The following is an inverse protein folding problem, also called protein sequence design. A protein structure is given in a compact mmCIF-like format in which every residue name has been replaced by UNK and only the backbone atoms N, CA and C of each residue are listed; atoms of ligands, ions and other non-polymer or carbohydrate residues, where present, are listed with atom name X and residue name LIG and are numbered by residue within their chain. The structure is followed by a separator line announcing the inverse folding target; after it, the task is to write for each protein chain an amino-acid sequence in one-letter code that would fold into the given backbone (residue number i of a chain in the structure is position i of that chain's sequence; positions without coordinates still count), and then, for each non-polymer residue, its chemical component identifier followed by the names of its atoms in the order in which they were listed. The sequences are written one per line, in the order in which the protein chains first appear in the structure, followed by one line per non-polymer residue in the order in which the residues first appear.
data_IF_522230718978
#
_entry.id   IF_522230718978
#
_cell.length_a   1.000
_cell.length_b   1.000
_cell.length_c   1.000
_cell.angle_alpha   90.00
_cell.angle_beta   90.00
_cell.angle_gamma   90.00
#
_symmetry.space_group_name_H-M   'P 1'
#
loop_
_entity.id
_entity.type
_entity.pdbx_description
1 polymer ?
#
# COMPACT_ATOMS: atom_id res chain seq x y z
N UNK A 1 -13.96 31.87 11.60
CA UNK A 1 -14.22 31.84 9.93
C UNK A 1 -12.49 31.39 9.94
N UNK A 2 -13.12 29.94 9.38
CA UNK A 2 -12.04 28.60 9.01
C UNK A 2 -11.02 29.71 7.81
N UNK A 3 -9.57 29.04 7.83
CA UNK A 3 -9.24 30.09 7.25
C UNK A 3 -8.41 29.12 5.80
N UNK A 4 -9.20 29.51 5.20
CA UNK A 4 -8.22 28.83 3.40
C UNK A 4 -6.52 28.83 3.36
N UNK A 5 -6.11 27.73 3.25
CA UNK A 5 -4.84 27.32 2.93
C UNK A 5 -4.52 27.56 0.93
N UNK A 6 -3.76 28.06 0.64
CA UNK A 6 -3.20 27.78 -0.84
C UNK A 6 -2.48 26.90 -0.80
N UNK A 7 -2.51 25.39 -1.07
CA UNK A 7 -1.94 24.29 -1.41
C UNK A 7 -0.97 23.70 -2.88
N UNK A 8 -0.07 23.46 -2.73
CA UNK A 8 0.30 22.93 -4.04
C UNK A 8 0.34 21.58 -3.60
N UNK A 9 -0.59 20.20 -4.19
CA UNK A 9 -0.70 18.89 -4.09
C UNK A 9 0.55 18.00 -5.02
N UNK A 10 1.30 17.28 -3.95
CA UNK A 10 2.16 16.06 -5.24
C UNK A 10 1.82 14.83 -4.82
N UNK A 11 1.50 14.26 -6.20
CA UNK A 11 0.85 12.84 -5.70
C UNK A 11 0.95 12.19 -7.01
N UNK A 12 1.51 10.80 -7.16
CA UNK A 12 0.99 9.96 -8.69
C UNK A 12 -0.10 9.26 -8.69
N UNK A 13 -0.14 7.76 -7.63
CA UNK A 13 -1.56 7.31 -8.25
C UNK A 13 -2.79 7.51 -7.70
N UNK A 14 -3.67 6.01 -8.04
CA UNK A 14 -5.00 6.35 -7.21
C UNK A 14 -5.23 7.05 -6.47
N UNK A 15 -4.89 6.09 -5.17
CA UNK A 15 -4.63 6.22 -3.46
C UNK A 15 -4.44 8.10 -3.14
N UNK A 16 -4.00 8.73 -4.24
CA UNK A 16 -3.20 10.39 -4.10
C UNK A 16 -4.47 10.69 -4.96
N UNK A 17 -4.69 10.87 -6.07
CA UNK A 17 -5.88 11.00 -6.56
C UNK A 17 -7.01 10.98 -5.56
N UNK A 18 -7.27 10.21 -4.99
CA UNK A 18 -8.42 10.08 -3.65
C UNK A 18 -8.33 11.16 -2.64
N UNK A 19 -7.30 11.70 -2.29
CA UNK A 19 -6.78 12.57 -1.60
C UNK A 19 -6.98 13.97 -2.31
N UNK A 20 -6.64 14.16 -3.17
CA UNK A 20 -6.68 15.51 -4.06
C UNK A 20 -8.35 15.57 -4.10
N UNK A 21 -9.06 14.82 -4.86
CA UNK A 21 -10.32 14.68 -4.64
C UNK A 21 -10.71 15.49 -3.35
N UNK A 22 -10.71 14.88 -2.45
CA UNK A 22 -11.23 15.60 -0.56
C UNK A 22 -10.62 16.85 -1.13
N UNK A 23 -9.70 17.32 -1.12
CA UNK A 23 -9.08 18.27 -0.97
C UNK A 23 -9.62 19.56 -1.55
N UNK A 24 -9.92 18.79 -3.19
CA UNK A 24 -11.00 19.52 -4.54
C UNK A 24 -12.44 20.24 -3.95
N UNK A 25 -12.85 19.31 -2.74
CA UNK A 25 -14.11 19.11 -2.23
C UNK A 25 -13.90 20.15 -0.96
N UNK A 26 -12.87 20.40 -0.69
CA UNK A 26 -12.66 21.55 0.80
C UNK A 26 -12.43 23.11 0.46
N UNK A 27 -12.76 23.99 1.87
CA UNK A 27 -12.32 25.50 1.38
C UNK A 27 -11.28 25.40 1.33
N UNK A 28 -10.06 24.71 0.82
CA UNK A 28 -8.63 25.26 0.73
C UNK A 28 -8.60 25.29 -0.86
N UNK A 29 -7.78 26.11 -1.31
CA UNK A 29 -7.20 26.25 -2.72
C UNK A 29 -6.24 25.73 -2.98
N UNK A 30 -6.34 24.53 -3.99
CA UNK A 30 -5.47 23.45 -4.93
C UNK A 30 -5.00 24.62 -5.66
N UNK A 31 -3.74 25.46 -5.80
CA UNK A 31 -3.18 26.17 -6.73
C UNK A 31 -2.36 25.22 -7.92
N UNK A 32 -1.99 24.42 -7.45
CA UNK A 32 -1.24 23.30 -8.66
C UNK A 32 -1.19 22.14 -8.44
N UNK A 33 -0.93 21.44 -9.09
CA UNK A 33 -0.31 19.49 -8.66
C UNK A 33 0.90 19.37 -9.61
N UNK A 34 1.92 18.95 -8.87
CA UNK A 34 2.92 18.10 -8.94
C UNK A 34 2.64 16.43 -9.07
N UNK A 35 3.18 15.94 -10.18
CA UNK A 35 2.74 14.58 -10.05
C UNK A 35 3.80 13.75 -11.19
N UNK A 36 4.44 12.42 -11.22
CA UNK A 36 5.37 11.82 -12.18
C UNK A 36 4.82 12.12 -13.40
N UNK A 37 6.20 12.39 -14.47
CA UNK A 37 6.08 12.37 -15.67
C UNK A 37 5.48 10.79 -16.35
N UNK A 38 4.47 10.91 -17.16
CA UNK A 38 3.50 10.35 -18.11
C UNK A 38 4.48 9.07 -18.41
N UNK A 39 3.82 7.90 -18.19
CA UNK A 39 4.79 6.93 -18.08
C UNK A 39 3.71 5.47 -19.33
N UNK A 40 4.45 4.41 -20.38
CA UNK A 40 3.66 3.90 -20.65
C UNK A 40 3.12 2.80 -20.28
N UNK A 41 1.45 2.74 -20.45
CA UNK A 41 0.85 1.52 -19.58
C UNK A 41 0.18 0.73 -20.52
N UNK A 42 -0.11 -0.56 -20.04
CA UNK A 42 -1.02 -1.52 -20.75
C UNK A 42 -0.31 -2.75 -21.58
N UNK A 43 -0.93 -3.42 -22.47
CA UNK A 43 -0.44 -4.02 -23.58
C UNK A 43 -0.07 -3.44 -25.03
N UNK A 44 -0.19 -2.29 -25.22
CA UNK A 44 0.42 -1.45 -26.32
C UNK A 44 1.16 -0.48 -25.74
N UNK A 45 1.42 -0.16 -24.69
CA UNK A 45 2.76 0.61 -24.20
C UNK A 45 2.60 1.90 -24.16
N UNK A 46 1.30 2.33 -24.19
CA UNK A 46 0.95 4.14 -24.63
C UNK A 46 1.08 4.54 -23.29
N UNK A 47 1.52 6.37 -23.77
CA UNK A 47 1.72 6.95 -22.30
C UNK A 47 0.55 7.47 -21.90
N UNK A 48 0.68 6.87 -20.50
CA UNK A 48 -0.59 7.09 -19.86
C UNK A 48 -0.67 8.21 -18.85
N UNK A 49 -1.51 9.17 -18.45
CA UNK A 49 -1.44 9.93 -17.39
C UNK A 49 -1.53 9.59 -16.13
N UNK A 50 -0.87 10.13 -15.43
CA UNK A 50 -1.41 9.49 -13.90
C UNK A 50 -2.50 10.11 -13.37
N UNK A 51 -3.43 8.84 -12.59
CA UNK A 51 -4.89 9.70 -11.90
C UNK A 51 -4.41 10.89 -11.13
N UNK A 52 -3.21 10.96 -10.68
CA UNK A 52 -3.74 12.43 -9.96
C UNK A 52 -3.68 13.78 -11.28
N UNK A 53 -2.93 13.55 -12.60
CA UNK A 53 -2.70 14.52 -13.40
C UNK A 53 -4.76 14.18 -14.21
N UNK A 54 -4.91 12.96 -14.66
CA UNK A 54 -6.55 13.25 -15.15
C UNK A 54 -7.18 14.14 -13.82
N UNK A 55 -6.94 14.02 -12.46
CA UNK A 55 -8.07 14.76 -11.83
C UNK A 55 -8.26 16.01 -12.21
N UNK A 56 -6.49 16.61 -11.78
CA UNK A 56 -6.35 17.91 -12.03
C UNK A 56 -6.73 18.44 -13.17
N UNK A 57 -6.64 17.86 -14.70
CA UNK A 57 -6.80 18.34 -16.22
C UNK A 57 -8.48 18.65 -15.83
N UNK A 58 -9.52 17.56 -15.52
CA UNK A 58 -10.79 17.59 -15.06
C UNK A 58 -10.61 18.78 -14.55
N UNK A 59 -10.19 19.74 -13.48
CA UNK A 59 -10.49 20.51 -12.91
C UNK A 59 -9.66 21.79 -13.23
N UNK A 60 -9.17 21.76 -14.20
CA UNK A 60 -8.43 23.16 -14.75
C UNK A 60 -7.12 23.53 -13.78
N UNK A 61 -6.77 22.67 -13.02
CA UNK A 61 -5.40 23.05 -12.30
C UNK A 61 -4.18 22.72 -13.30
N UNK A 62 -3.16 23.41 -13.10
CA UNK A 62 -2.19 23.42 -14.00
C UNK A 62 -1.04 22.33 -13.06
N UNK A 63 -0.67 21.45 -13.84
CA UNK A 63 0.00 20.12 -13.49
C UNK A 63 1.99 20.38 -14.00
N UNK A 64 2.35 20.31 -13.13
CA UNK A 64 3.50 20.20 -13.03
C UNK A 64 4.49 18.40 -13.29
N UNK A 65 5.57 18.28 -14.39
CA UNK A 65 5.61 17.03 -14.06
C UNK A 65 7.35 17.10 -14.60
N UNK A 66 8.22 17.68 -13.25
CA UNK A 66 9.44 17.76 -13.47
C UNK A 66 9.75 16.06 -13.25
N UNK A 67 10.88 15.47 -13.99
CA UNK A 67 11.70 14.59 -13.51
C UNK A 67 12.24 13.83 -12.26
N UNK A 68 12.70 15.33 -12.19
CA UNK A 68 13.36 15.50 -10.03
C UNK A 68 13.46 17.40 -10.22
N UNK A 69 13.51 17.26 -8.53
CA UNK A 69 14.43 18.68 -8.20
C UNK A 69 15.36 18.60 -8.28
N UNK A 70 16.21 18.21 -8.65
CA UNK A 70 17.44 18.60 -8.67
C UNK A 70 18.09 20.09 -9.35
N UNK A 71 17.31 20.52 -10.68
CA UNK A 71 17.87 21.80 -11.51
C UNK A 71 17.05 22.95 -10.34
N UNK A 72 17.84 23.73 -10.63
CA UNK A 72 17.76 25.43 -9.63
C UNK A 72 16.19 25.66 -10.22
N UNK A 73 15.88 25.08 -11.24
CA UNK A 73 14.87 25.78 -12.39
C UNK A 73 13.49 25.18 -11.90
N UNK A 74 13.81 23.92 -11.76
CA UNK A 74 12.41 22.93 -10.99
C UNK A 74 11.97 23.77 -9.52
N UNK A 75 13.71 24.09 -8.69
CA UNK A 75 13.24 24.54 -7.71
C UNK A 75 12.44 25.88 -7.64
N UNK A 76 12.94 26.83 -9.02
CA UNK A 76 12.08 27.75 -8.81
C UNK A 76 10.77 28.22 -9.39
N UNK A 77 10.66 27.35 -10.34
CA UNK A 77 9.03 27.01 -10.49
C UNK A 77 8.09 26.83 -9.44
N UNK A 78 8.63 26.06 -8.69
CA UNK A 78 7.98 25.85 -7.37
C UNK A 78 7.85 26.80 -6.36
N UNK A 79 8.99 27.53 -5.87
CA UNK A 79 8.99 28.53 -5.61
C UNK A 79 7.97 30.20 -6.04
N UNK A 80 7.88 30.16 -7.05
CA UNK A 80 7.14 31.10 -7.50
C UNK A 80 5.39 31.05 -7.59
N UNK A 81 4.77 29.88 -7.28
CA UNK A 81 3.63 29.81 -7.14
C UNK A 81 3.18 29.69 -5.60
N UNK A 82 4.12 30.60 -4.88
CA UNK A 82 3.91 31.41 -3.07
C UNK A 82 3.02 30.29 -2.55
N UNK A 83 3.03 28.95 -2.58
CA UNK A 83 2.16 28.35 -1.74
C UNK A 83 1.79 28.63 0.14
N UNK A 84 1.38 28.23 0.42
CA UNK A 84 1.51 28.01 2.12
C UNK A 84 1.61 26.79 2.53
N UNK A 85 1.06 25.41 1.85
CA UNK A 85 1.58 24.11 1.78
C UNK A 85 2.09 23.64 0.74
N UNK A 86 2.26 21.89 1.10
CA UNK A 86 2.94 21.43 0.15
C UNK A 86 2.15 20.17 0.65
N UNK A 87 1.38 19.53 0.12
CA UNK A 87 0.68 18.09 0.65
C UNK A 87 1.15 17.32 -0.36
N UNK A 88 1.77 16.03 0.04
CA UNK A 88 2.42 15.05 -0.93
C UNK A 88 1.95 13.64 -0.30
N UNK A 89 1.29 12.73 -1.14
CA UNK A 89 0.77 11.97 -0.65
C UNK A 89 1.26 10.78 -2.22
N UNK A 90 2.18 9.98 -2.08
CA UNK A 90 2.02 8.77 -2.87
C UNK A 90 2.62 9.31 -3.93
N UNK A 91 3.33 10.26 -3.47
CA UNK A 91 4.55 11.01 -4.96
C UNK A 91 5.74 10.72 -5.55
N UNK A 92 6.24 9.40 -4.94
CA UNK A 92 7.43 9.17 -5.35
C UNK A 92 9.02 9.84 -5.75
N UNK A 93 9.09 10.75 -5.37
CA UNK A 93 10.20 11.24 -6.00
C UNK A 93 10.87 12.35 -4.89
N UNK A 94 12.15 12.31 -4.23
CA UNK A 94 12.71 12.70 -3.40
C UNK A 94 12.39 14.33 -3.72
N UNK A 95 12.40 15.09 -2.55
CA UNK A 95 12.05 16.28 -2.09
C UNK A 95 13.73 16.87 -1.54
N UNK A 96 14.57 17.48 -2.05
CA UNK A 96 15.83 18.42 -1.14
C UNK A 96 14.93 19.18 -0.55
N UNK A 97 15.94 19.58 0.63
CA UNK A 97 15.50 20.45 1.87
C UNK A 97 15.40 21.71 1.38
N UNK A 98 15.55 22.50 0.47
CA UNK A 98 15.29 23.62 -0.42
C UNK A 98 13.97 23.43 -0.62
N UNK A 99 13.24 22.36 -1.06
CA UNK A 99 12.03 21.81 -1.86
C UNK A 99 11.01 22.17 -0.51
N UNK A 100 11.56 21.13 0.34
CA UNK A 100 10.47 21.17 1.73
C UNK A 100 10.44 22.28 2.50
N UNK A 101 11.42 23.23 2.30
CA UNK A 101 11.55 24.91 2.97
C UNK A 101 10.72 25.62 1.85
N UNK A 102 10.68 25.26 0.81
CA UNK A 102 9.69 26.83 0.09
C UNK A 102 8.43 26.71 0.18
N UNK A 103 7.63 26.00 0.90
CA UNK A 103 6.19 26.45 1.29
C UNK A 103 6.15 27.10 2.62
N UNK A 104 5.71 27.74 2.86
CA UNK A 104 5.82 29.13 4.05
C UNK A 104 5.07 27.77 5.34
N UNK A 105 4.33 26.93 5.27
CA UNK A 105 3.95 26.04 6.44
C UNK A 105 4.83 24.41 6.34
N UNK A 106 5.58 24.73 5.07
CA UNK A 106 6.31 23.68 4.72
C UNK A 106 5.19 22.38 3.89
N UNK A 107 6.34 20.96 4.12
CA UNK A 107 5.60 20.24 3.03
C UNK A 107 4.62 18.91 4.67
N UNK A 108 3.66 17.97 4.23
CA UNK A 108 3.07 17.20 5.09
C UNK A 108 2.76 16.33 4.06
N UNK A 109 2.86 14.81 4.56
CA UNK A 109 2.83 13.56 4.05
C UNK A 109 1.48 12.78 4.61
N UNK A 110 0.71 12.40 4.06
CA UNK A 110 0.11 11.03 4.48
C UNK A 110 0.23 9.98 4.44
N UNK A 111 1.39 9.18 5.08
CA UNK A 111 1.95 7.81 5.32
C UNK A 111 1.17 6.78 5.70
N UNK A 112 0.73 5.27 5.24
CA UNK A 112 -0.22 4.56 5.21
C UNK A 112 0.24 3.98 6.24
N UNK A 113 0.95 4.37 7.20
CA UNK A 113 0.72 3.37 8.74
C UNK A 113 0.83 4.28 9.80
N UNK A 114 0.94 3.97 10.98
CA UNK A 114 0.86 4.24 12.57
C UNK A 114 2.54 4.39 12.59
N UNK A 115 2.87 5.57 11.98
CA UNK A 115 4.47 6.05 12.49
C UNK A 115 4.22 5.73 13.85
N UNK A 116 5.71 6.06 14.30
CA UNK A 116 7.03 4.97 13.50
C UNK A 116 7.39 4.20 12.78
N UNK A 117 6.05 2.99 13.49
CA UNK A 117 5.68 2.18 12.84
C UNK A 117 5.81 1.68 11.44
N UNK A 118 6.59 0.91 10.51
CA UNK A 118 6.39 0.77 9.36
C UNK A 118 6.78 1.98 8.52
N UNK A 119 7.89 2.62 8.44
CA UNK A 119 8.63 3.56 7.42
C UNK A 119 8.71 2.94 6.43
N UNK A 120 8.71 3.73 5.24
CA UNK A 120 9.07 2.93 3.87
C UNK A 120 7.91 2.62 3.26
N UNK A 121 8.86 2.41 2.05
CA UNK A 121 7.68 1.73 0.89
C UNK A 121 6.18 0.92 0.82
N UNK A 122 6.16 0.03 1.97
CA UNK A 122 4.99 -1.12 1.41
C UNK A 122 4.39 -1.13 3.01
N UNK A 123 4.42 0.13 3.59
CA UNK A 123 3.12 -0.11 5.06
C UNK A 123 2.21 -0.97 5.15
N UNK A 124 1.12 -0.92 3.97
CA UNK A 124 -0.37 -1.34 4.02
C UNK A 124 0.14 -3.14 4.19
N UNK A 125 0.97 -3.67 3.06
CA UNK A 125 1.27 -5.02 3.18
C UNK A 125 2.22 -5.53 4.15
N UNK A 126 2.69 -4.51 4.97
CA UNK A 126 3.90 -5.39 5.90
C UNK A 126 3.07 -5.11 7.15
N UNK A 127 2.05 -4.14 7.31
CA UNK A 127 1.29 -4.45 8.72
C UNK A 127 0.58 -5.53 8.73
N UNK A 128 -0.05 -6.30 7.72
CA UNK A 128 -1.04 -7.45 7.60
C UNK A 128 -0.02 -9.09 7.52
N UNK A 129 0.93 -8.46 6.75
CA UNK A 129 2.51 -9.51 6.80
C UNK A 129 2.91 -9.70 8.22
N UNK A 130 3.13 -8.79 8.83
CA UNK A 130 3.45 -8.58 10.39
C UNK A 130 2.80 -9.41 11.31
N UNK A 131 1.38 -9.26 11.10
CA UNK A 131 -0.17 -9.62 12.04
C UNK A 131 -0.27 -8.78 12.93
N UNK A 132 -0.22 -7.45 12.47
CA UNK A 132 -0.71 -6.12 13.29
C UNK A 132 -1.90 -6.46 13.48
N UNK A 133 -2.58 -5.90 14.75
CA UNK A 133 -3.72 -6.01 15.59
C UNK A 133 -4.70 -4.71 14.24
N UNK A 134 -3.78 -3.77 14.15
CA UNK A 134 -4.46 -2.26 13.66
C UNK A 134 -3.15 -2.01 12.52
N UNK A 135 -3.85 -0.85 11.83
CA UNK A 135 -2.86 -0.10 10.68
C UNK A 135 -3.71 1.44 11.12
N UNK A 136 -3.27 2.50 9.87
CA UNK A 136 -3.86 3.43 10.17
C UNK A 136 -3.18 4.45 9.22
N UNK A 137 -3.23 5.85 9.25
CA UNK A 137 -2.50 6.89 8.20
C UNK A 137 -1.76 7.95 9.07
N UNK A 138 -1.05 8.24 9.23
CA UNK A 138 -0.34 9.24 9.82
C UNK A 138 -0.10 10.79 8.84
N UNK A 139 -0.23 11.71 9.02
CA UNK A 139 -0.20 13.06 8.58
C UNK A 139 1.18 13.12 9.48
N UNK A 140 2.46 13.54 8.98
CA UNK A 140 3.60 14.12 9.11
C UNK A 140 3.86 15.24 8.58
N UNK A 141 4.36 16.12 9.05
CA UNK A 141 5.39 17.38 8.95
C UNK A 141 6.77 16.44 8.19
N UNK A 142 6.90 16.69 7.02
CA UNK A 142 7.98 16.60 6.11
C UNK A 142 9.46 16.69 6.08
N UNK A 143 10.70 16.26 6.63
CA UNK A 143 11.94 16.53 7.05
C UNK A 143 12.78 15.49 5.77
N UNK A 144 13.98 15.89 6.05
CA UNK A 144 15.11 15.02 5.05
C UNK A 144 15.07 13.55 4.86
N UNK A 145 14.63 13.08 5.97
CA UNK A 145 14.64 11.62 6.79
C UNK A 145 13.44 10.98 5.71
N UNK A 146 13.44 9.82 5.35
CA UNK A 146 12.32 8.94 5.09
C UNK A 146 11.18 8.85 6.15
N UNK A 147 10.47 9.58 6.19
CA UNK A 147 9.22 9.19 7.20
C UNK A 147 9.37 9.13 8.20
N UNK A 148 10.39 9.78 8.57
CA UNK A 148 10.74 10.50 10.03
C UNK A 148 10.94 11.66 10.77
N UNK A 149 9.25 12.50 9.74
CA UNK A 149 9.48 14.07 10.10
C UNK A 149 8.30 13.46 11.63
N UNK A 150 7.90 15.15 11.93
CA UNK A 150 6.96 15.34 13.50
C UNK A 150 5.85 14.68 12.37
N UNK A 151 4.64 13.88 13.44
CA UNK A 151 3.42 13.50 13.59
C UNK A 151 2.99 14.76 13.99
N UNK A 152 1.64 15.13 12.79
CA UNK A 152 0.71 15.88 12.95
C UNK A 152 -0.40 15.22 13.58
N UNK A 153 -1.25 14.12 13.09
CA UNK A 153 -2.53 13.55 12.93
C UNK A 153 -2.38 12.05 13.35
N UNK A 154 -2.94 11.20 13.90
CA UNK A 154 -2.77 9.87 13.72
C UNK A 154 -4.64 9.28 13.43
N UNK A 155 -4.84 8.56 12.30
CA UNK A 155 -6.30 8.09 12.18
C UNK A 155 -6.14 6.50 12.48
N UNK A 156 -6.37 5.94 13.21
CA UNK A 156 -6.24 4.41 13.17
C UNK A 156 -7.26 3.49 13.16
N UNK A 157 -7.27 2.58 12.63
CA UNK A 157 -8.70 1.13 11.73
C UNK A 157 -8.15 0.02 12.42
N UNK A 158 -8.69 -1.06 12.75
CA UNK A 158 -8.33 -2.82 12.88
C UNK A 158 -8.26 -3.42 11.79
N UNK A 159 -7.39 -4.47 11.76
CA UNK A 159 -6.94 -5.41 10.53
C UNK A 159 -7.93 -6.25 11.02
N UNK A 160 -8.69 -6.76 9.87
CA UNK A 160 -9.81 -7.63 10.47
C UNK A 160 -8.88 -9.34 9.82
N UNK A 161 -9.58 -10.50 10.38
CA UNK A 161 -9.12 -11.46 9.82
C UNK A 161 -9.24 -11.44 8.47
N UNK A 162 -10.06 -11.05 7.74
CA UNK A 162 -10.68 -11.41 6.27
C UNK A 162 -9.92 -10.45 5.71
N UNK A 163 -9.18 -8.93 5.93
CA UNK A 163 -8.50 -8.22 5.43
C UNK A 163 -7.34 -8.96 4.36
N UNK A 164 -7.54 -8.55 3.09
CA UNK A 164 -5.92 -8.05 2.50
C UNK A 164 -5.38 -6.72 1.92
N UNK A 165 -4.45 -6.97 1.77
CA UNK A 165 -3.77 -5.67 1.41
C UNK A 165 -4.83 -4.60 0.38
N UNK A 166 -5.46 -5.28 -0.58
CA UNK A 166 -6.36 -4.79 -1.79
C UNK A 166 -8.04 -4.29 -0.75
N UNK A 167 -8.54 -4.93 0.32
CA UNK A 167 -9.52 -4.30 0.90
C UNK A 167 -8.76 -3.54 1.97
N UNK A 168 -7.33 -3.48 2.84
CA UNK A 168 -7.08 -2.25 3.29
C UNK A 168 -6.51 -1.07 3.02
N UNK A 169 -6.05 -1.13 1.49
CA UNK A 169 -6.00 0.01 0.69
C UNK A 169 -7.20 0.96 0.52
N UNK A 170 -8.37 -0.25 0.38
CA UNK A 170 -9.87 0.82 0.03
C UNK A 170 -9.86 1.60 1.17
N UNK A 171 -9.71 0.85 2.70
CA UNK A 171 -9.88 1.65 3.35
C UNK A 171 -9.45 2.43 3.92
N UNK A 172 -7.98 2.77 3.59
CA UNK A 172 -7.08 3.58 4.02
C UNK A 172 -7.30 4.77 2.86
N UNK A 173 -7.86 4.41 1.77
CA UNK A 173 -8.47 5.29 0.66
C UNK A 173 -9.35 6.17 1.64
N UNK A 174 -10.22 6.03 2.19
CA UNK A 174 -11.51 6.55 3.21
C UNK A 174 -10.77 7.29 4.02
N UNK A 175 -10.29 6.83 4.79
CA UNK A 175 -9.47 7.15 6.38
C UNK A 175 -8.94 8.11 5.98
N UNK A 176 -8.06 8.14 4.89
CA UNK A 176 -6.80 9.18 4.96
C UNK A 176 -7.17 10.50 4.38
N UNK A 177 -7.94 10.47 3.56
CA UNK A 177 -8.63 12.04 3.03
C UNK A 177 -9.34 12.64 3.82
N UNK A 178 -9.97 11.90 5.17
CA UNK A 178 -10.92 12.00 6.46
C UNK A 178 -9.58 12.88 7.00
N UNK A 179 -8.46 12.35 7.50
CA UNK A 179 -7.41 12.71 8.22
C UNK A 179 -6.78 13.52 7.89
N UNK A 180 -6.46 13.74 6.63
CA UNK A 180 -5.99 14.79 6.05
C UNK A 180 -6.55 16.14 6.02
N UNK A 181 -7.77 16.24 5.55
CA UNK A 181 -8.84 17.48 6.29
C UNK A 181 -8.96 18.13 7.33
N UNK A 182 -8.94 17.10 8.19
CA UNK A 182 -9.00 17.00 10.10
C UNK A 182 -7.80 17.73 10.40
N UNK A 183 -6.66 17.63 9.58
CA UNK A 183 -5.41 18.03 9.95
C UNK A 183 -5.15 19.27 9.46
N UNK A 184 -5.41 19.53 8.14
CA UNK A 184 -5.49 21.17 7.67
C UNK A 184 -6.11 22.13 8.48
N UNK A 185 -7.42 21.62 8.88
CA UNK A 185 -8.21 22.25 9.67
C UNK A 185 -7.25 22.88 10.67
N UNK A 186 -6.44 22.56 11.68
CA UNK A 186 -5.89 22.39 12.39
C UNK A 186 -4.71 22.98 12.75
N UNK A 187 -3.88 22.93 11.15
CA UNK A 187 -3.47 23.79 10.77
C UNK A 187 -3.43 25.06 10.11
N UNK A 188 -4.90 25.52 9.55
CA UNK A 188 -5.23 26.67 9.40
C UNK A 188 -5.61 27.27 10.64
N UNK A 189 -5.73 26.90 11.73
CA UNK A 189 -6.31 27.34 12.72
C UNK A 189 -5.13 27.65 13.55
N UNK A 190 -4.13 27.20 13.26
CA UNK A 190 -2.43 27.13 14.42
C UNK A 190 -2.52 26.55 15.45
N UNK A 191 -3.39 25.29 15.65
CA UNK A 191 -3.80 24.39 16.31
C UNK A 191 -3.32 23.20 16.12
N UNK A 192 -2.23 22.84 15.29
CA UNK A 192 -1.34 21.23 14.91
C UNK A 192 -0.34 21.54 15.97
N UNK A 193 -0.42 20.32 16.53
CA UNK A 193 0.84 19.82 17.37
C UNK A 193 1.99 18.96 17.12
N UNK A 194 3.13 19.34 16.58
CA UNK A 194 3.45 18.23 16.16
C UNK A 194 4.44 17.09 17.31
N UNK A 195 4.17 16.32 16.85
CA UNK A 195 4.73 15.09 18.25
C UNK A 195 5.90 14.46 17.61
N UNK A 196 7.40 14.75 17.93
CA UNK A 196 8.63 13.63 17.61
C UNK A 196 8.34 12.01 17.55
N UNK A 197 8.48 11.63 16.25
CA UNK A 197 8.92 10.56 16.12
C UNK A 197 9.80 9.56 17.33
N UNK A 198 9.79 8.58 18.04
CA UNK A 198 10.44 7.99 18.75
C UNK A 198 11.21 6.95 17.69
N UNK A 199 12.60 7.07 17.60
CA UNK A 199 13.68 6.08 16.76
C UNK A 199 13.47 5.32 17.23
N UNK A 200 13.66 4.65 18.50
CA UNK A 200 13.92 3.04 19.32
C UNK A 200 12.49 1.86 18.55
N UNK A 201 11.46 2.95 18.17
CA UNK A 201 10.30 2.38 18.30
C UNK A 201 9.94 2.00 16.58
N UNK A 202 10.71 2.96 15.94
CA UNK A 202 10.57 2.47 14.11
C UNK A 202 11.06 1.04 13.71
N UNK A 203 10.35 0.64 12.69
CA UNK A 203 10.95 -0.67 11.77
C UNK A 203 10.45 0.20 10.49
N UNK A 204 10.95 -0.42 9.07
CA UNK A 204 10.80 -0.01 8.12
C UNK A 204 10.36 -1.32 7.28
N UNK A 205 9.17 -0.78 6.68
CA UNK A 205 8.45 -1.64 5.58
C UNK A 205 8.90 -1.68 4.09
N UNK A 206 9.92 -2.53 3.61
CA UNK A 206 10.63 -2.90 2.74
C UNK A 206 9.65 -3.27 1.19
N UNK A 207 10.45 -2.73 0.30
CA UNK A 207 9.22 -3.17 -0.52
C UNK A 207 9.12 -4.66 -1.20
N UNK A 208 8.14 -5.09 -1.01
CA UNK A 208 7.90 -6.13 -2.01
C UNK A 208 8.43 -6.59 -3.32
N UNK A 209 8.80 -8.15 -3.39
CA UNK A 209 9.67 -8.63 -4.53
C UNK A 209 8.85 -9.71 -4.56
N UNK A 210 8.97 -10.15 -6.11
CA UNK A 210 8.25 -11.56 -6.53
C UNK A 210 8.50 -12.65 -5.84
N UNK A 211 10.12 -13.04 -5.84
CA UNK A 211 10.57 -14.06 -5.06
C UNK A 211 10.19 -13.90 -4.07
N UNK A 212 9.90 -13.03 -2.68
CA UNK A 212 9.19 -12.92 -1.58
C UNK A 212 7.64 -13.78 -1.78
N UNK A 213 6.87 -14.05 -2.65
CA UNK A 213 5.77 -14.29 -2.88
C UNK A 213 5.44 -15.83 -2.60
N UNK A 214 6.96 -16.43 -3.00
CA UNK A 214 6.60 -17.92 -3.36
C UNK A 214 7.28 -18.56 -1.84
N UNK A 215 5.77 -19.07 -1.74
CA UNK A 215 5.49 -20.17 -0.15
C UNK A 215 6.25 -20.72 0.22
N UNK A 216 6.96 -20.27 1.60
CA UNK A 216 8.11 -21.30 2.26
C UNK A 216 7.34 -22.34 2.71
N UNK A 217 6.84 -23.77 2.63
CA UNK A 217 6.39 -24.51 3.29
C UNK A 217 6.71 -25.07 4.75
N UNK A 218 8.16 -24.67 4.96
CA UNK A 218 8.45 -24.97 6.35
C UNK A 218 8.52 -23.63 7.61
N UNK A 219 7.49 -22.41 6.82
CA UNK A 219 7.19 -21.60 7.70
C UNK A 219 6.05 -22.03 8.18
N UNK A 220 5.21 -21.01 9.39
CA UNK A 220 4.11 -21.46 10.23
C UNK A 220 3.14 -21.06 9.35
N UNK A 221 1.90 -22.27 9.33
CA UNK A 221 0.54 -22.18 8.90
C UNK A 221 -0.07 -20.46 8.95
N UNK A 222 -0.12 -19.95 9.46
CA UNK A 222 -0.67 -18.93 10.02
C UNK A 222 -0.10 -17.50 9.66
N UNK A 223 1.60 -17.66 9.64
CA UNK A 223 2.44 -17.03 8.95
C UNK A 223 2.43 -17.14 6.98
N UNK A 224 2.09 -18.35 6.31
CA UNK A 224 1.94 -18.49 5.50
C UNK A 224 -0.10 -17.77 4.93
N UNK A 225 -0.86 -17.76 5.24
CA UNK A 225 -1.50 -17.38 5.46
C UNK A 225 -1.86 -15.80 5.90
N UNK A 226 -0.87 -15.10 6.65
CA UNK A 226 -1.09 -13.53 6.56
C UNK A 226 -0.01 -13.58 5.02
N UNK A 227 0.86 -13.73 4.32
CA UNK A 227 1.36 -13.75 3.34
C UNK A 227 0.62 -13.96 2.02
N UNK A 228 -0.46 -14.71 2.26
CA UNK A 228 -1.38 -14.79 0.92
C UNK A 228 -2.49 -13.06 1.06
N UNK A 229 -2.54 -12.81 2.54
CA UNK A 229 -3.17 -11.69 2.29
C UNK A 229 -2.81 -10.43 2.11
N UNK A 230 -1.75 -10.45 2.38
CA UNK A 230 -0.65 -9.28 2.40
C UNK A 230 0.03 -9.68 1.08
N UNK A 231 -0.04 -10.16 0.45
CA UNK A 231 0.23 -9.96 -1.17
C UNK A 231 -0.95 -9.80 -2.29
N UNK A 232 -1.98 -10.03 -1.84
CA UNK A 232 -3.70 -10.09 -2.54
C UNK A 232 -3.03 -8.59 -2.79
N UNK A 233 -3.30 -7.20 -3.65
CA UNK A 233 -3.56 -8.01 -5.12
C UNK A 233 -2.14 -8.60 -6.04
N UNK A 234 -1.02 -7.99 -5.36
CA UNK A 234 0.69 -8.23 -5.65
C UNK A 234 1.39 -8.14 -5.07
N UNK A 235 2.34 -9.29 -4.82
CA UNK A 235 2.57 -10.30 -6.12
C UNK A 235 1.91 -11.63 -6.50
N UNK A 236 1.00 -11.48 -5.14
CA UNK A 236 -0.13 -13.20 -5.07
C UNK A 236 1.20 -14.13 -4.51
N UNK A 237 0.90 -14.66 -3.55
CA UNK A 237 2.03 -16.34 -2.94
C UNK A 237 1.50 -17.14 -4.12
N UNK A 238 2.65 -17.77 -3.83
CA UNK A 238 2.23 -19.22 -5.56
C UNK A 238 3.49 -20.24 -4.66
N UNK A 239 2.85 -21.42 -5.51
CA UNK A 239 4.01 -22.50 -5.34
C UNK A 239 3.76 -23.61 -6.34
N UNK A 240 4.73 -24.29 -6.60
CA UNK A 240 4.85 -25.32 -7.74
C UNK A 240 3.61 -27.07 -7.57
N UNK A 241 3.21 -27.33 -8.50
CA UNK A 241 2.58 -28.28 -8.09
C UNK A 241 2.21 -28.75 -9.66
N UNK A 242 3.12 -29.97 -10.43
CA UNK A 242 2.83 -30.73 -11.77
C UNK A 242 3.49 -29.38 -13.00
N UNK A 243 4.58 -29.07 -12.40
CA UNK A 243 5.54 -28.13 -13.41
C UNK A 243 4.51 -26.80 -13.62
N UNK A 244 3.93 -26.47 -12.75
CA UNK A 244 3.13 -25.51 -12.78
C UNK A 244 3.36 -24.48 -11.78
N UNK A 245 3.20 -23.20 -11.75
CA UNK A 245 2.94 -22.13 -11.23
C UNK A 245 1.78 -21.94 -10.51
N UNK A 246 1.43 -21.85 -9.38
CA UNK A 246 -0.18 -21.98 -9.06
C UNK A 246 -0.54 -20.97 -7.82
N UNK A 247 -1.16 -19.77 -8.24
CA UNK A 247 -0.96 -18.91 -7.11
C UNK A 247 -2.74 -19.07 -6.38
N UNK A 248 -2.29 -18.45 -5.12
CA UNK A 248 -3.21 -18.36 -4.10
C UNK A 248 -3.57 -17.27 -3.95
N UNK A 249 -4.78 -17.15 -3.74
CA UNK A 249 -5.56 -16.00 -4.02
C UNK A 249 -5.75 -15.96 -2.24
N UNK A 250 -6.99 -17.23 -1.59
CA UNK A 250 -7.42 -17.02 -0.64
C UNK A 250 -6.91 -18.81 0.30
N UNK A 251 -6.80 -18.45 1.79
CA UNK A 251 -6.49 -19.74 2.48
C UNK A 251 -6.86 -19.41 4.02
N UNK A 252 -6.58 -20.70 4.75
CA UNK A 252 -7.09 -20.42 6.65
C UNK A 252 -6.31 -21.53 6.92
N UNK A 253 -5.98 -21.15 8.12
CA UNK A 253 -5.27 -22.10 8.82
C UNK A 253 -6.30 -23.27 9.30
N UNK A 254 -6.47 -24.31 9.33
CA UNK A 254 -7.08 -25.46 9.94
C UNK A 254 -6.42 -25.31 11.52
N UNK A 255 -7.75 -26.23 12.13
CA UNK A 255 -7.90 -26.71 13.89
C UNK A 255 -6.63 -27.76 13.68
N UNK A 256 -6.51 -28.57 12.83
CA UNK A 256 -6.03 -29.52 12.73
C UNK A 256 -4.33 -29.67 12.26
N UNK A 257 -3.53 -30.80 13.19
CA UNK A 257 -2.64 -30.57 12.92
C UNK A 257 -1.72 -31.79 11.96
N UNK A 258 -0.57 -31.89 11.64
CA UNK A 258 -0.01 -33.30 11.10
C UNK A 258 1.47 -33.17 11.72
N UNK A 259 1.68 -34.66 11.59
CA UNK A 259 3.27 -34.57 11.66
C UNK A 259 4.00 -35.01 10.47
N UNK A 260 3.05 -34.71 9.61
CA UNK A 260 3.80 -35.25 8.02
C UNK A 260 5.25 -33.83 7.64
N UNK A 261 5.63 -34.45 6.60
CA UNK A 261 7.06 -33.44 6.18
C UNK A 261 6.25 -32.06 5.65
N UNK A 262 6.60 -30.68 5.98
CA UNK A 262 6.18 -29.69 5.21
C UNK A 262 5.86 -29.14 3.98
N UNK A 263 5.00 -29.37 3.32
CA UNK A 263 4.38 -29.10 1.92
C UNK A 263 3.95 -30.13 1.34
N UNK A 264 3.86 -31.21 2.43
CA UNK A 264 2.58 -32.36 2.01
C UNK A 264 1.46 -32.45 2.13
N UNK A 265 0.79 -32.40 1.53
CA UNK A 265 -1.23 -32.63 1.29
C UNK A 265 -0.81 -33.87 2.09
N UNK A 266 -2.21 -33.57 2.43
CA UNK A 266 -3.04 -34.14 3.84
C UNK A 266 -3.87 -34.66 3.73
N UNK A 267 -4.81 -33.60 2.83
CA UNK A 267 -6.45 -33.77 2.55
C UNK A 267 -6.42 -33.19 1.14
N UNK A 268 -7.41 -33.55 0.39
CA UNK A 268 -7.70 -32.94 -0.65
C UNK A 268 -9.12 -32.89 -1.62
N UNK A 269 -10.18 -32.10 -0.87
CA UNK A 269 -11.63 -32.62 -1.20
C UNK A 269 -12.39 -31.26 -1.28
N UNK A 270 -13.48 -30.82 -0.80
CA UNK A 270 -14.48 -30.11 -2.02
C UNK A 270 -14.48 -28.56 -0.44
N UNK A 271 -14.08 -29.05 0.47
CA UNK A 271 -13.42 -27.46 1.67
C UNK A 271 -12.22 -27.16 2.01
N UNK A 272 -11.47 -28.00 0.38
CA UNK A 272 -9.97 -27.76 0.25
C UNK A 272 -8.82 -28.09 0.10
N UNK A 273 -7.54 -27.79 -0.50
CA UNK A 273 -6.51 -28.51 -0.17
C UNK A 273 -5.61 -28.13 0.90
N UNK A 274 -5.56 -29.22 2.25
CA UNK A 274 -4.69 -29.25 3.17
C UNK A 274 -3.28 -29.66 3.57
N UNK A 275 -2.25 -28.61 3.26
CA UNK A 275 -0.78 -28.81 2.94
C UNK A 275 -0.36 -29.08 4.60
N UNK A 276 0.35 -29.62 4.80
CA UNK A 276 1.25 -29.61 6.32
C UNK A 276 2.31 -28.59 6.04
N UNK A 277 2.19 -27.62 7.06
CA UNK A 277 3.56 -26.93 7.66
C UNK A 277 4.24 -26.74 8.30
N UNK A 278 5.56 -26.04 8.52
CA UNK A 278 6.36 -26.07 9.43
C UNK A 278 6.04 -25.94 11.14
N UNK A 279 4.46 -25.68 10.93
CA UNK A 279 3.76 -25.60 12.08
C UNK A 279 2.10 -25.32 11.84
N UNK A 280 1.34 -26.75 11.87
CA UNK A 280 0.00 -26.01 11.65
C UNK A 280 -0.31 -26.89 10.11
N UNK A 281 -1.17 -27.21 9.83
CA UNK A 281 -1.91 -26.45 8.73
C UNK A 281 -2.49 -25.94 7.78
N UNK A 282 -2.31 -25.55 6.74
CA UNK A 282 -3.25 -24.56 5.80
C UNK A 282 -3.46 -25.17 4.64
N UNK A 283 -4.96 -24.44 4.76
CA UNK A 283 -5.97 -24.89 3.58
C UNK A 283 -6.26 -24.21 2.59
N UNK A 284 -5.52 -24.13 1.57
CA UNK A 284 -5.81 -23.96 0.32
C UNK A 284 -7.72 -23.65 -0.14
N UNK A 285 -8.07 -22.47 -0.34
CA UNK A 285 -9.18 -22.27 -0.71
C UNK A 285 -9.76 -21.50 -2.35
N UNK A 286 -9.20 -21.43 -2.38
CA UNK A 286 -9.05 -20.34 -3.84
C UNK A 286 -7.25 -19.98 -4.41
N UNK A 287 -7.57 -20.69 -5.93
CA UNK A 287 -6.26 -20.97 -6.54
C UNK A 287 -6.09 -20.57 -8.43
N UNK A 288 -5.04 -19.99 -8.56
CA UNK A 288 -5.01 -20.27 -9.84
C UNK A 288 -4.17 -20.61 -10.54
N UNK A 289 -4.30 -21.21 -11.56
CA UNK A 289 -3.27 -22.04 -12.73
C UNK A 289 -3.23 -20.91 -13.96
N UNK A 290 -2.09 -21.30 -14.37
CA UNK A 290 -1.89 -20.66 -15.23
C UNK A 290 -2.67 -20.34 -16.45
N UNK A 291 -2.77 -19.21 -17.10
CA UNK A 291 -4.03 -18.71 -18.40
C UNK A 291 -5.34 -19.05 -18.02
N UNK A 292 -5.63 -19.00 -17.01
CA UNK A 292 -6.87 -19.26 -15.86
C UNK A 292 -7.29 -18.35 -15.15
N UNK A 293 -8.86 -18.37 -14.35
CA UNK A 293 -9.15 -17.23 -13.89
C UNK A 293 -8.54 -17.62 -12.10
N UNK A 294 -8.79 -17.20 -11.38
CA UNK A 294 -8.74 -17.75 -9.66
C UNK A 294 -10.34 -18.33 -9.41
N UNK A 295 -10.40 -19.87 -9.18
CA UNK A 295 -11.55 -20.89 -9.02
C UNK A 295 -11.43 -21.52 -7.35
N UNK A 296 -12.48 -21.85 -7.26
CA UNK A 296 -12.27 -22.60 -5.73
C UNK A 296 -11.52 -23.78 -6.12
N UNK A 297 -11.38 -23.93 -4.91
CA UNK A 297 -10.63 -25.33 -4.82
C UNK A 297 -11.56 -26.88 -5.73
N UNK A 298 -12.72 -26.74 -5.27
CA UNK A 298 -13.59 -27.77 -6.02
C UNK A 298 -13.70 -27.63 -7.24
N UNK A 299 -13.71 -26.40 -7.86
CA UNK A 299 -13.34 -26.64 -9.38
C UNK A 299 -12.03 -26.98 -10.05
N UNK A 300 -11.06 -26.87 -9.02
CA UNK A 300 -9.69 -27.23 -9.27
C UNK A 300 -9.49 -28.27 -9.17
N UNK A 301 -10.12 -29.21 -8.85
CA UNK A 301 -10.06 -30.48 -8.48
C UNK A 301 -10.89 -31.27 -9.17
N UNK A 302 -12.16 -30.68 -9.91
CA UNK A 302 -12.92 -31.08 -10.85
C UNK A 302 -12.13 -31.14 -12.25
N UNK A 303 -10.66 -30.76 -12.54
CA UNK A 303 -10.23 -31.32 -13.43
C UNK A 303 -8.88 -31.34 -13.45
N UNK A 304 -8.36 -31.50 -12.27
CA UNK A 304 -6.85 -31.32 -12.17
C UNK A 304 -6.80 -32.31 -10.42
N UNK A 305 -7.61 -32.91 -10.54
CA UNK A 305 -7.47 -33.98 -9.03
C UNK A 305 -5.66 -34.31 -8.94
N UNK A 306 -5.21 -35.04 -9.97
CA UNK A 306 -4.13 -35.69 -10.18
C UNK A 306 -2.84 -34.99 -9.41
N UNK A 307 -2.80 -33.34 -9.62
CA UNK A 307 -2.08 -32.32 -8.90
C UNK A 307 -1.64 -32.35 -7.70
N UNK A 308 -3.53 -32.58 -7.17
CA UNK A 308 -3.54 -32.54 -5.58
C UNK A 308 -3.28 -33.93 -4.67
N UNK A 309 -3.07 -34.51 -5.28
CA UNK A 309 -3.25 -36.46 -4.65
C UNK A 309 -2.74 -36.35 -2.98
N UNK A 310 -3.10 -37.02 -2.25
CA UNK A 310 -2.76 -37.22 -1.28
C UNK A 310 -1.59 -37.46 -0.68
N UNK A 311 -0.54 -37.48 0.07
CA UNK A 311 0.60 -37.51 0.24
C UNK A 311 1.78 -36.91 -0.97
N UNK A 312 1.42 -36.30 -2.30
CA UNK A 312 2.06 -35.31 -2.84
C UNK A 312 2.63 -34.06 -2.04
N UNK A 313 4.32 -34.46 -2.47
CA UNK A 313 5.69 -32.72 -1.97
C UNK A 313 4.90 -31.55 -2.84
N UNK A 314 4.48 -30.85 -2.08
CA UNK A 314 4.50 -29.12 -2.83
C UNK A 314 6.12 -28.74 -2.29
N UNK A 315 6.44 -27.96 -3.75
CA UNK A 315 8.00 -26.84 -3.49
C UNK A 315 7.68 -25.62 -3.36
#
# INVERSE_FOLDING_TARGET
MSQSLRIVFAGTPDFAARHLAALLSSEHEVIAVYTNPDRPAGRGKKLAAPPVKQLALEHNIPVYQPESFKSDEAKQELADLNAELMVVVAYGMLLPQAVLDTPKLGCINVHGSILPRWRGAAPIQRSIWAGDAETGVTIMQMDIGLDTGDMLKIATLPIEATDTSASMYEKLAELGPEALIDCLADIAAGKAVPVKQDDELANYAKKLSKEEARINWNDDAAHIERCVRAFNPWPISHFEAAENSIKVWQSRVAEQTSDKPAGTIVQADKTGIYVATGNGVLVLEQLQVPGKKAMSVQDILNSRAAWFEVGTLLV
#
